data_IF_850998487975
#
_entry.id   IF_850998487975
#
_cell.length_a   1.000
_cell.length_b   1.000
_cell.length_c   1.000
_cell.angle_alpha   90.00
_cell.angle_beta   90.00
_cell.angle_gamma   90.00
#
_symmetry.space_group_name_H-M   'P 1'
#
loop_
_entity.id
_entity.type
_entity.pdbx_description
1 polymer ?
#
# COMPACT_ATOMS: atom_id res chain seq x y z
N UNK A 1 -4.62 32.39 -63.78
CA UNK A 1 -4.13 33.55 -63.07
C UNK A 1 -4.40 33.11 -61.78
N UNK A 2 -3.50 32.40 -61.54
CA UNK A 2 -2.09 33.44 -60.42
C UNK A 2 -2.60 33.28 -58.95
N UNK A 3 -2.09 33.39 -57.75
CA UNK A 3 -0.87 32.58 -57.83
C UNK A 3 -0.78 32.24 -56.35
N UNK A 4 0.42 31.75 -55.74
CA UNK A 4 1.32 31.51 -54.37
C UNK A 4 0.76 30.82 -53.28
N UNK A 5 0.68 29.69 -53.02
CA UNK A 5 1.76 29.16 -51.69
C UNK A 5 2.30 29.94 -50.64
N UNK A 6 1.70 30.06 -49.66
CA UNK A 6 2.47 30.01 -48.30
C UNK A 6 2.61 28.71 -47.53
N UNK A 7 3.44 28.58 -46.88
CA UNK A 7 4.16 27.56 -46.51
C UNK A 7 4.02 27.78 -45.42
N UNK A 8 3.21 26.56 -44.13
CA UNK A 8 4.70 26.27 -42.88
C UNK A 8 4.67 27.39 -41.89
N UNK A 9 3.80 26.38 -40.42
CA UNK A 9 5.08 26.77 -39.69
C UNK A 9 4.32 26.21 -38.46
N UNK A 10 3.44 25.11 -37.99
CA UNK A 10 3.18 25.42 -36.38
C UNK A 10 3.86 25.45 -35.29
N UNK A 11 3.76 26.50 -35.00
CA UNK A 11 5.23 26.76 -33.38
C UNK A 11 5.00 25.48 -32.37
N UNK A 12 5.96 24.50 -32.45
CA UNK A 12 6.29 24.04 -31.68
C UNK A 12 6.43 24.42 -30.51
N UNK A 13 5.63 24.47 -29.60
CA UNK A 13 5.51 24.98 -28.59
C UNK A 13 6.67 24.39 -27.59
N UNK A 14 7.55 25.69 -27.20
CA UNK A 14 8.99 25.76 -26.42
C UNK A 14 8.80 25.01 -24.98
N UNK A 15 8.66 24.32 -24.60
CA UNK A 15 8.57 23.90 -23.13
C UNK A 15 10.44 24.48 -22.48
N UNK A 16 10.17 25.57 -21.97
CA UNK A 16 11.23 25.87 -21.23
C UNK A 16 11.25 24.75 -20.06
N UNK A 17 11.91 23.66 -20.03
CA UNK A 17 12.48 23.41 -18.55
C UNK A 17 12.70 23.83 -17.49
N UNK A 18 11.99 25.44 -17.05
CA UNK A 18 13.04 25.77 -15.83
C UNK A 18 13.40 24.16 -14.83
N UNK A 19 14.93 24.34 -14.53
CA UNK A 19 15.06 23.63 -13.06
C UNK A 19 14.44 24.40 -11.93
N UNK A 20 13.25 23.94 -11.64
CA UNK A 20 12.20 24.35 -10.45
C UNK A 20 11.05 24.21 -10.50
N UNK A 21 10.68 23.38 -11.56
CA UNK A 21 8.97 23.48 -11.55
C UNK A 21 8.74 21.81 -11.23
N UNK A 22 8.98 21.28 -10.22
CA UNK A 22 8.45 20.37 -9.34
C UNK A 22 6.98 20.24 -9.15
N UNK A 23 6.08 19.66 -10.02
CA UNK A 23 4.94 19.97 -9.72
C UNK A 23 4.73 18.75 -8.31
N UNK A 24 4.63 19.06 -6.98
CA UNK A 24 4.60 17.85 -5.96
C UNK A 24 3.19 17.43 -6.18
N UNK A 25 3.38 16.24 -6.12
CA UNK A 25 2.16 15.05 -6.06
C UNK A 25 1.02 15.01 -5.11
N UNK A 26 1.47 16.27 -4.23
CA UNK A 26 0.65 15.94 -2.96
C UNK A 26 0.94 15.22 -1.90
N UNK A 27 -0.01 15.44 -0.63
CA UNK A 27 -0.18 14.75 0.48
C UNK A 27 -0.88 13.61 0.63
N UNK A 28 -1.43 13.91 -0.82
CA UNK A 28 -2.25 12.29 -0.85
C UNK A 28 -1.95 11.72 -2.26
N UNK A 29 -1.02 11.08 -2.82
CA UNK A 29 -0.44 10.84 -3.76
C UNK A 29 0.27 9.49 -4.04
N UNK A 30 -0.14 8.83 -5.19
CA UNK A 30 0.31 7.98 -5.33
C UNK A 30 1.85 7.93 -6.71
N UNK A 31 2.31 7.62 -7.02
CA UNK A 31 3.93 7.70 -8.43
C UNK A 31 4.41 6.45 -8.14
N UNK A 32 3.69 6.56 -9.48
CA UNK A 32 4.86 4.81 -9.77
C UNK A 32 6.27 5.57 -10.62
N UNK A 33 7.01 4.97 -10.13
CA UNK A 33 8.46 5.03 -10.90
C UNK A 33 9.08 3.85 -11.71
N UNK A 34 10.08 4.18 -12.23
CA UNK A 34 10.98 3.21 -12.91
C UNK A 34 12.28 3.19 -12.44
N UNK A 35 13.18 2.27 -12.17
CA UNK A 35 14.78 2.57 -12.86
C UNK A 35 15.26 1.74 -13.21
N UNK A 36 15.46 2.35 -14.90
CA UNK A 36 16.37 1.71 -15.75
C UNK A 36 17.34 1.21 -15.60
N UNK A 37 18.37 1.14 -15.23
CA UNK A 37 19.55 0.50 -15.04
C UNK A 37 19.42 -0.38 -13.53
N UNK A 38 18.37 -0.46 -13.24
CA UNK A 38 18.40 -1.72 -12.26
C UNK A 38 17.06 -2.74 -12.86
N UNK A 39 16.39 -2.22 -14.16
CA UNK A 39 15.14 -3.09 -14.68
C UNK A 39 14.20 -2.88 -13.44
N UNK A 40 14.26 -2.42 -12.56
CA UNK A 40 12.72 -2.23 -11.47
C UNK A 40 12.06 -0.89 -11.49
N UNK A 41 10.35 -1.34 -11.18
CA UNK A 41 9.49 -0.33 -11.21
C UNK A 41 9.13 -0.61 -9.76
N UNK A 42 8.29 0.50 -9.72
CA UNK A 42 7.40 0.37 -8.36
C UNK A 42 6.47 1.90 -8.27
N UNK A 43 6.39 1.96 -7.01
CA UNK A 43 5.39 2.97 -6.41
C UNK A 43 5.65 3.25 -5.18
N UNK A 44 5.59 4.68 -5.20
CA UNK A 44 5.78 5.56 -3.74
C UNK A 44 4.41 6.04 -3.28
N UNK A 45 3.61 5.80 -2.12
CA UNK A 45 2.36 6.47 -1.82
C UNK A 45 2.86 6.89 -0.37
N UNK A 46 1.73 7.99 -0.57
CA UNK A 46 1.97 9.16 0.53
C UNK A 46 0.26 9.30 0.74
N UNK A 47 0.01 9.28 2.00
CA UNK A 47 -1.35 9.58 2.19
C UNK A 47 -1.26 10.43 3.77
N UNK A 48 -1.69 11.61 4.15
CA UNK A 48 -1.80 12.40 4.71
C UNK A 48 -3.24 13.09 4.85
N UNK A 49 -4.41 14.25 4.17
CA UNK A 49 -5.14 14.65 4.76
C UNK A 49 -6.42 13.39 4.40
N UNK A 50 -6.21 12.24 3.44
CA UNK A 50 -7.03 11.44 3.47
C UNK A 50 -7.31 10.45 5.01
N UNK A 51 -6.26 10.09 4.84
CA UNK A 51 -5.38 9.27 6.00
C UNK A 51 -6.17 9.60 7.60
N UNK A 52 -6.20 10.73 7.39
CA UNK A 52 -6.46 11.54 8.75
C UNK A 52 -8.08 11.87 8.94
N UNK A 53 -8.41 11.95 7.84
CA UNK A 53 -10.17 11.80 7.56
C UNK A 53 -11.04 10.60 8.17
N UNK A 54 -10.27 9.35 7.67
CA UNK A 54 -10.28 7.93 7.92
C UNK A 54 -9.87 7.74 9.36
N UNK A 55 -8.89 8.05 10.26
CA UNK A 55 -9.02 7.81 11.50
C UNK A 55 -9.54 8.99 12.50
N UNK A 56 -10.08 10.08 11.88
CA UNK A 56 -10.37 11.16 13.10
C UNK A 56 -12.13 10.22 13.28
N UNK A 57 -13.12 9.85 11.97
CA UNK A 57 -13.87 9.53 12.03
C UNK A 57 -15.05 8.39 13.84
N UNK A 58 -13.28 7.72 14.08
CA UNK A 58 -13.89 6.40 15.07
C UNK A 58 -13.10 6.86 16.49
N UNK A 59 -11.99 8.05 16.70
CA UNK A 59 -11.76 8.33 17.53
C UNK A 59 -10.37 7.09 17.70
N UNK A 60 -10.00 6.21 17.00
CA UNK A 60 -9.18 5.43 17.56
C UNK A 60 -8.13 5.38 18.39
N UNK A 61 -7.51 4.92 19.33
CA UNK A 61 -6.45 4.71 20.18
C UNK A 61 -5.27 4.63 19.11
N UNK A 62 -3.69 5.17 19.55
CA UNK A 62 -2.98 5.99 18.67
C UNK A 62 -2.20 4.36 17.86
N UNK A 63 -2.30 3.41 19.27
CA UNK A 63 -1.52 2.06 18.27
C UNK A 63 -2.72 1.54 17.04
N UNK A 64 -3.88 1.61 17.25
CA UNK A 64 -4.71 0.76 16.70
C UNK A 64 -4.99 1.69 15.28
N UNK A 65 -4.95 2.98 15.70
CA UNK A 65 -5.03 4.43 14.16
C UNK A 65 -3.73 4.04 13.42
N UNK A 66 -2.40 3.65 13.66
CA UNK A 66 -1.18 3.47 13.33
C UNK A 66 -1.37 1.92 12.43
N UNK A 67 -1.77 1.09 13.16
CA UNK A 67 -1.97 -0.45 12.48
C UNK A 67 -2.91 -0.34 11.33
N UNK A 68 -4.23 0.81 11.71
CA UNK A 68 -4.91 1.01 10.26
C UNK A 68 -4.38 1.76 9.12
N UNK A 69 -3.66 2.65 9.97
CA UNK A 69 -2.83 3.43 8.66
C UNK A 69 -2.15 2.91 7.71
N UNK A 70 -1.15 1.91 8.44
CA UNK A 70 -0.57 0.87 7.63
C UNK A 70 -1.05 -0.52 6.99
N UNK A 71 -2.05 -1.04 7.34
CA UNK A 71 -3.04 -1.39 6.17
C UNK A 71 -3.76 -0.72 5.04
N UNK A 72 -3.70 0.55 5.80
CA UNK A 72 -4.62 1.53 4.70
C UNK A 72 -3.28 1.81 3.72
N UNK A 73 -2.24 2.18 3.69
CA UNK A 73 -1.28 2.37 2.95
C UNK A 73 -0.57 1.24 2.23
N UNK A 74 -0.94 0.20 2.43
CA UNK A 74 -0.41 -1.20 2.32
C UNK A 74 -1.07 -1.47 1.07
N UNK A 75 -2.71 -1.08 1.15
CA UNK A 75 -4.05 -1.71 0.35
C UNK A 75 -4.13 -1.07 -0.75
N UNK A 76 -3.79 0.65 -0.42
CA UNK A 76 -3.66 1.37 -1.64
C UNK A 76 -2.37 1.60 -3.05
N UNK A 77 -0.89 0.57 -1.91
CA UNK A 77 -0.25 0.51 -3.05
C UNK A 77 -0.45 -1.13 -3.68
N UNK A 78 -0.95 -1.65 -3.11
CA UNK A 78 -1.41 -3.10 -4.37
C UNK A 78 -2.42 -2.74 -5.08
N UNK A 79 -3.90 -1.98 -4.57
CA UNK A 79 -4.53 -1.72 -5.13
C UNK A 79 -4.63 -0.89 -6.51
N UNK A 80 -3.56 0.00 -6.30
CA UNK A 80 -3.19 1.03 -7.62
C UNK A 80 -2.26 -0.02 -8.35
N UNK A 81 -1.44 -0.94 -7.92
CA UNK A 81 -0.36 -1.66 -8.64
C UNK A 81 -1.09 -2.81 -9.90
N UNK A 82 -2.40 -3.08 -9.05
CA UNK A 82 -3.06 -4.49 -9.96
C UNK A 82 -3.99 -3.34 -11.32
N UNK A 83 -3.40 -3.98 -12.10
CA UNK A 83 -4.64 -3.60 -13.17
C UNK A 83 -6.36 -4.67 -13.69
N UNK A 84 -7.10 -3.78 -12.89
CA UNK A 84 -8.51 -4.00 -12.46
C UNK A 84 -9.52 -2.51 -12.70
N UNK A 85 -10.38 -3.05 -12.73
CA UNK A 85 -11.63 -1.93 -12.75
C UNK A 85 -12.87 -2.34 -11.33
N UNK A 86 -12.73 -1.70 -10.22
CA UNK A 86 -13.45 -2.78 -9.10
C UNK A 86 -13.19 -2.16 -7.92
N UNK A 87 -13.18 -3.18 -6.88
CA UNK A 87 -12.30 -2.72 -5.81
C UNK A 87 -11.61 -4.06 -5.45
N UNK A 88 -10.66 -3.35 -4.52
CA UNK A 88 -9.55 -4.57 -3.98
C UNK A 88 -9.59 -4.21 -2.53
N UNK A 89 -10.21 -5.14 -1.59
CA UNK A 89 -10.81 -5.73 -0.30
C UNK A 89 -9.11 -6.08 0.49
N UNK A 90 -8.78 -5.43 1.64
CA UNK A 90 -7.55 -6.24 2.92
C UNK A 90 -8.57 -6.23 3.60
N UNK A 91 -8.45 -7.44 4.11
CA UNK A 91 -9.54 -7.91 5.50
C UNK A 91 -8.57 -8.93 6.06
N UNK A 92 -8.70 -8.47 7.48
CA UNK A 92 -7.81 -9.41 8.41
C UNK A 92 -9.51 -9.89 9.43
N UNK A 93 -8.83 -11.22 9.76
CA UNK A 93 -9.68 -11.99 10.75
C UNK A 93 -8.22 -12.83 11.54
N UNK A 94 -8.62 -12.22 13.09
CA UNK A 94 -7.80 -12.54 14.08
C UNK A 94 -8.04 -12.43 15.57
N UNK A 95 -7.10 -13.24 16.23
CA UNK A 95 -7.23 -13.53 17.61
C UNK A 95 -6.89 -12.39 18.83
N UNK A 96 -6.26 -11.24 17.98
CA UNK A 96 -5.30 -10.19 18.86
C UNK A 96 -6.58 -9.30 19.38
N UNK A 97 -5.88 -8.29 19.86
CA UNK A 97 -6.11 -6.92 20.58
C UNK A 97 -7.28 -6.18 19.47
N UNK A 98 -6.76 -6.28 18.17
CA UNK A 98 -7.32 -5.81 16.80
C UNK A 98 -7.67 -6.94 16.05
N UNK A 99 -9.21 -7.60 16.39
CA UNK A 99 -9.77 -8.77 15.59
C UNK A 99 -10.06 -8.63 14.37
N UNK A 100 -10.36 -7.76 13.60
CA UNK A 100 -10.83 -7.54 12.57
C UNK A 100 -10.46 -5.75 11.41
N UNK A 101 -9.29 -5.84 10.69
CA UNK A 101 -9.26 -4.64 9.87
C UNK A 101 -9.95 -4.97 8.32
N UNK A 102 -10.15 -3.67 8.03
CA UNK A 102 -11.51 -3.72 6.97
C UNK A 102 -10.43 -2.23 6.06
N UNK A 103 -9.92 -2.92 4.38
CA UNK A 103 -9.38 -1.68 3.88
C UNK A 103 -10.44 -1.59 2.42
N UNK A 104 -10.88 -0.89 1.81
CA UNK A 104 -11.30 -0.70 0.86
C UNK A 104 -10.89 0.31 -0.32
N UNK A 105 -10.16 -0.37 -1.11
CA UNK A 105 -10.30 0.79 -2.54
C UNK A 105 -10.74 0.18 -3.51
N UNK A 106 -11.23 0.97 -3.77
CA UNK A 106 -12.06 1.56 -5.32
C UNK A 106 -11.68 2.04 -6.64
N UNK A 107 -11.76 1.97 -7.53
CA UNK A 107 -10.83 2.57 -8.37
C UNK A 107 -11.67 3.52 -8.88
N UNK A 108 -11.24 4.86 -9.21
CA UNK A 108 -9.61 4.86 -9.27
C UNK A 108 -9.06 5.13 -8.01
N UNK A 109 -9.94 5.84 -7.44
CA UNK A 109 -8.81 7.12 -6.33
C UNK A 109 -9.88 6.54 -5.33
N UNK A 110 -10.80 6.52 -4.55
CA UNK A 110 -11.44 5.69 -3.00
C UNK A 110 -10.88 5.19 -2.39
N UNK A 111 -10.80 5.28 -1.03
CA UNK A 111 -10.77 4.43 -0.18
C UNK A 111 -11.20 4.72 1.14
N UNK A 112 -11.61 3.34 1.88
CA UNK A 112 -12.64 3.55 3.03
C UNK A 112 -11.56 2.34 3.74
N UNK A 113 -11.21 2.68 5.12
CA UNK A 113 -11.21 1.76 6.16
C UNK A 113 -11.68 1.57 7.10
N UNK A 114 -11.55 0.69 8.22
CA UNK A 114 -12.34 0.36 9.86
C UNK A 114 -11.90 -0.36 10.05
N UNK A 115 -11.28 -0.44 11.43
CA UNK A 115 -10.85 -1.11 12.61
C UNK A 115 -11.87 -1.78 13.41
N UNK A 116 -11.88 -3.05 14.04
CA UNK A 116 -12.22 -3.59 14.93
C UNK A 116 -11.78 -4.20 16.49
N UNK A 117 -12.03 -3.50 17.32
CA UNK A 117 -10.85 -3.88 18.45
C UNK A 117 -11.30 -4.20 20.07
N UNK A 118 -10.65 -5.21 20.30
CA UNK A 118 -11.11 -5.24 22.14
C UNK A 118 -10.36 -3.95 23.04
N UNK A 119 -11.23 -3.33 23.73
CA UNK A 119 -10.58 -2.18 24.57
C UNK A 119 -9.78 -2.68 25.94
N UNK A 120 -10.16 -3.49 26.66
CA UNK A 120 -9.71 -4.28 27.38
C UNK A 120 -8.48 -5.23 26.73
N UNK A 121 -8.54 -5.95 26.06
CA UNK A 121 -7.54 -6.55 25.35
C UNK A 121 -6.34 -5.71 24.80
N UNK A 122 -6.58 -4.22 24.60
CA UNK A 122 -6.04 -3.40 24.13
C UNK A 122 -5.11 -2.36 24.74
N UNK A 123 -5.88 -2.24 26.11
CA UNK A 123 -5.21 -1.77 27.21
C UNK A 123 -3.93 -2.50 27.85
N UNK A 124 -4.23 -4.18 28.34
CA UNK A 124 -3.36 -5.07 28.43
C UNK A 124 -2.32 -5.21 27.24
N UNK A 125 -2.20 -4.75 25.93
CA UNK A 125 -1.37 -5.18 25.51
C UNK A 125 -0.39 -4.14 25.58
N UNK A 126 -1.22 -2.54 25.69
CA UNK A 126 -0.60 -1.24 26.30
C UNK A 126 0.55 -1.53 27.25
N UNK A 127 0.18 -1.66 28.59
CA UNK A 127 0.78 -2.07 29.99
C UNK A 127 1.59 -3.26 29.75
N UNK A 128 1.42 -4.36 28.61
CA UNK A 128 2.66 -5.36 28.30
C UNK A 128 3.46 -4.81 27.72
N UNK A 129 3.67 -3.39 26.66
CA UNK A 129 4.45 -3.03 26.34
C UNK A 129 4.06 -3.74 24.21
N UNK A 130 3.25 -4.31 24.17
CA UNK A 130 3.27 -5.29 23.14
C UNK A 130 2.68 -4.84 22.08
N UNK A 131 2.43 -3.72 21.52
CA UNK A 131 1.85 -2.64 20.67
C UNK A 131 2.04 -2.81 19.29
N UNK A 132 3.52 -3.54 18.74
CA UNK A 132 3.67 -3.81 17.19
C UNK A 132 2.17 -4.33 16.76
N UNK A 133 2.48 -3.44 15.28
CA UNK A 133 0.97 -3.93 14.49
C UNK A 133 0.93 -5.44 14.40
N UNK A 134 1.83 -6.42 14.54
CA UNK A 134 1.93 -7.61 14.13
C UNK A 134 0.93 -8.53 15.61
N UNK A 135 1.77 -7.80 16.69
CA UNK A 135 1.20 -8.29 18.02
C UNK A 135 -0.09 -7.92 18.45
N UNK A 136 -0.77 -7.09 17.84
CA UNK A 136 -2.11 -6.40 17.76
C UNK A 136 -3.22 -7.18 17.11
N UNK A 137 -2.61 -7.45 15.88
CA UNK A 137 -3.27 -8.66 15.19
C UNK A 137 -3.47 -9.44 15.96
N UNK A 138 -2.08 -10.55 16.26
CA UNK A 138 -2.24 -11.79 16.80
C UNK A 138 -1.93 -12.83 15.89
N UNK A 139 -2.95 -14.01 15.93
CA UNK A 139 -2.90 -14.94 14.64
C UNK A 139 -4.28 -15.31 14.25
N UNK A 140 -4.18 -15.40 12.98
CA UNK A 140 -5.56 -15.47 12.03
C UNK A 140 -5.11 -15.63 10.40
N UNK A 141 -6.27 -15.07 10.01
CA UNK A 141 -5.70 -14.93 8.37
C UNK A 141 -6.34 -13.13 7.91
N UNK A 142 -5.32 -13.31 6.80
CA UNK A 142 -5.63 -12.06 5.93
C UNK A 142 -6.19 -12.55 4.57
N UNK A 143 -6.78 -11.63 4.23
CA UNK A 143 -7.34 -12.05 3.05
C UNK A 143 -7.29 -10.66 2.06
N UNK A 144 -6.97 -10.90 0.82
CA UNK A 144 -6.86 -9.75 -0.14
C UNK A 144 -7.94 -10.31 -1.28
N UNK A 145 -8.90 -9.22 -1.65
CA UNK A 145 -9.83 -9.74 -2.49
C UNK A 145 -10.38 -8.50 -3.65
N UNK A 146 -9.94 -9.13 -5.19
CA UNK A 146 -10.06 -8.15 -6.27
C UNK A 146 -11.91 -8.63 -6.17
N UNK A 147 -12.34 -7.74 -7.26
CA UNK A 147 -13.44 -7.75 -7.17
C UNK A 147 -13.75 -6.76 -8.10
N UNK A 148 -14.29 -7.21 -9.32
CA UNK A 148 -14.61 -6.10 -10.60
C UNK A 148 -16.09 -5.93 -11.09
N UNK A 149 -16.85 -6.36 -10.27
CA UNK A 149 -18.18 -6.74 -10.75
C UNK A 149 -18.87 -8.02 -10.61
N UNK A 150 -20.54 -7.73 -11.29
CA UNK A 150 -21.05 -8.82 -11.04
C UNK A 150 -20.67 -10.15 -12.23
N UNK A 151 -20.13 -9.12 -13.34
CA UNK A 151 -20.14 -10.40 -14.66
C UNK A 151 -18.40 -10.86 -14.41
N UNK A 152 -18.06 -10.84 -13.26
CA UNK A 152 -16.82 -10.86 -13.35
C UNK A 152 -16.94 -12.25 -11.85
N UNK A 153 -15.68 -13.51 -12.07
CA UNK A 153 -15.20 -14.09 -11.16
C UNK A 153 -14.21 -13.09 -9.95
N UNK A 154 -14.86 -13.34 -8.65
CA UNK A 154 -13.68 -12.65 -7.59
C UNK A 154 -12.60 -13.74 -7.02
N UNK A 155 -11.68 -12.85 -6.81
CA UNK A 155 -10.53 -13.91 -7.00
C UNK A 155 -10.12 -13.20 -5.60
N UNK A 156 -9.79 -14.06 -4.63
CA UNK A 156 -9.24 -14.05 -2.87
C UNK A 156 -8.01 -14.65 -3.08
N UNK A 157 -6.94 -13.87 -2.39
CA UNK A 157 -5.62 -14.59 -1.98
C UNK A 157 -6.30 -14.46 -0.31
N UNK A 158 -5.45 -15.87 0.51
CA UNK A 158 -5.32 -15.85 1.99
C UNK A 158 -4.11 -16.27 2.41
N UNK A 159 -4.10 -14.93 3.46
CA UNK A 159 -2.40 -15.86 4.12
C UNK A 159 -2.74 -15.72 5.41
N UNK A 160 -1.78 -16.61 6.13
CA UNK A 160 -1.63 -16.71 7.69
C UNK A 160 -0.82 -15.38 8.29
N UNK A 161 -1.81 -15.22 9.79
CA UNK A 161 -0.80 -13.95 10.44
C UNK A 161 -0.46 -15.07 11.82
N UNK A 162 0.50 -15.07 11.67
CA UNK A 162 1.58 -15.69 12.03
C UNK A 162 2.63 -14.94 13.24
N UNK A 163 1.91 -13.56 13.20
CA UNK A 163 3.40 -13.16 14.20
C UNK A 163 4.40 -12.34 13.06
N UNK A 164 4.55 -12.06 11.86
CA UNK A 164 4.99 -11.75 10.91
C UNK A 164 4.34 -10.03 10.17
N UNK A 165 5.01 -9.29 10.09
CA UNK A 165 4.75 -8.29 9.91
C UNK A 165 4.14 -7.63 8.37
N UNK A 166 2.91 -6.96 8.36
CA UNK A 166 2.17 -7.07 7.15
C UNK A 166 2.94 -6.64 5.77
N UNK A 167 4.11 -6.00 5.97
CA UNK A 167 5.46 -6.25 5.18
C UNK A 167 5.59 -7.72 4.63
N UNK A 168 6.23 -8.35 5.68
CA UNK A 168 6.50 -9.81 4.75
C UNK A 168 5.37 -10.53 4.94
N UNK A 169 3.97 -10.01 5.01
CA UNK A 169 2.92 -10.96 4.82
C UNK A 169 2.41 -10.52 3.02
N UNK A 170 2.62 -9.95 2.93
CA UNK A 170 2.72 -8.90 1.79
C UNK A 170 3.77 -9.35 0.41
N UNK A 171 4.71 -9.68 1.00
CA UNK A 171 6.04 -10.02 0.08
C UNK A 171 5.93 -11.38 -0.11
N UNK A 172 5.25 -11.99 0.90
CA UNK A 172 5.08 -13.61 0.77
C UNK A 172 3.84 -14.22 -0.29
N UNK A 173 2.39 -13.35 0.12
CA UNK A 173 1.92 -12.99 -0.83
C UNK A 173 2.02 -12.72 -2.48
N UNK A 174 2.86 -12.34 -2.32
CA UNK A 174 3.43 -12.08 -3.68
C UNK A 174 4.54 -12.83 -4.35
N UNK A 175 5.39 -13.20 -3.39
CA UNK A 175 5.98 -14.04 -4.24
C UNK A 175 5.84 -15.86 -4.42
N UNK A 176 4.39 -16.25 -3.42
CA UNK A 176 3.57 -17.44 -4.10
C UNK A 176 2.70 -17.15 -4.81
N UNK A 177 2.03 -15.99 -5.34
CA UNK A 177 0.81 -15.50 -5.91
C UNK A 177 1.50 -15.45 -7.67
N UNK A 178 2.42 -14.75 -7.65
CA UNK A 178 2.79 -14.03 -8.79
C UNK A 178 3.87 -14.02 -8.79
N UNK A 179 4.63 -14.93 -8.28
CA UNK A 179 6.05 -14.99 -8.57
C UNK A 179 7.03 -13.70 -9.37
N UNK A 180 7.09 -12.83 -8.95
CA UNK A 180 6.90 -11.27 -8.59
C UNK A 180 8.02 -11.06 -7.47
N UNK A 181 9.36 -11.02 -7.48
CA UNK A 181 10.55 -10.67 -6.10
C UNK A 181 10.37 -9.37 -5.96
N UNK A 182 9.69 -9.30 -4.49
CA UNK A 182 8.75 -7.60 -4.34
C UNK A 182 9.47 -7.63 -2.96
N UNK A 183 9.94 -6.39 -2.87
CA UNK A 183 10.20 -5.24 -1.61
C UNK A 183 9.41 -4.60 -1.38
N UNK A 184 8.74 -4.41 -0.10
CA UNK A 184 7.74 -3.52 0.42
C UNK A 184 7.95 -2.59 1.66
N UNK A 185 8.03 -1.29 1.61
CA UNK A 185 8.65 -0.95 3.32
C UNK A 185 6.93 0.24 3.62
N UNK A 186 6.92 0.39 4.58
CA UNK A 186 5.20 0.66 5.36
C UNK A 186 5.91 2.00 6.48
N UNK A 187 5.73 3.06 6.57
CA UNK A 187 6.03 4.12 7.59
C UNK A 187 4.71 4.98 7.92
N UNK A 188 4.29 5.01 8.96
CA UNK A 188 3.51 5.30 9.61
C UNK A 188 3.92 6.59 10.85
N UNK A 189 3.49 7.78 10.89
CA UNK A 189 3.65 8.45 12.08
C UNK A 189 3.19 9.77 12.25
N UNK A 190 2.87 10.19 13.12
CA UNK A 190 2.26 11.46 13.73
C UNK A 190 3.23 12.07 13.42
N UNK A 191 2.89 13.52 12.39
CA UNK A 191 3.19 14.99 12.95
C UNK A 191 3.07 16.00 13.40
N UNK A 192 3.40 16.79 14.34
CA UNK A 192 3.20 17.79 15.09
C UNK A 192 3.53 18.86 14.25
N UNK A 193 2.58 19.91 13.74
CA UNK A 193 2.63 20.98 13.32
C UNK A 193 2.12 22.45 13.97
N UNK A 194 2.30 23.19 13.97
CA UNK A 194 1.92 24.67 14.47
C UNK A 194 0.17 24.73 13.31
N UNK A 195 -0.62 24.94 14.11
CA UNK A 195 -1.75 25.61 13.11
C UNK A 195 -1.98 26.79 13.13
N UNK A 196 -2.53 27.44 12.40
CA UNK A 196 -2.78 29.10 11.83
C UNK A 196 -2.96 30.14 13.22
N UNK A 197 -3.70 29.46 13.98
CA UNK A 197 -3.55 30.04 15.37
C UNK A 197 -2.42 29.67 16.93
N UNK A 198 -1.16 29.39 16.01
CA UNK A 198 -0.09 29.07 16.58
C UNK A 198 -0.24 27.70 17.58
N UNK A 199 -0.77 27.12 17.43
CA UNK A 199 -0.96 25.86 18.86
C UNK A 199 -0.48 25.05 18.03
N UNK A 200 -0.13 23.70 18.60
CA UNK A 200 0.02 22.55 17.76
C UNK A 200 -1.15 21.71 17.44
N UNK A 201 -1.14 21.47 16.40
CA UNK A 201 -1.72 20.44 15.44
C UNK A 201 -1.18 19.02 15.11
N UNK A 202 -2.00 17.72 16.09
CA UNK A 202 -1.18 16.65 15.68
C UNK A 202 -2.15 16.18 14.36
N UNK A 203 -0.98 15.94 13.23
CA UNK A 203 -1.70 15.03 11.83
C UNK A 203 -0.79 13.96 11.86
N UNK A 204 -1.93 12.92 11.26
CA UNK A 204 -1.28 11.97 10.41
C UNK A 204 -0.26 11.77 9.42
N UNK A 205 0.55 11.13 9.34
CA UNK A 205 1.13 11.33 7.60
C UNK A 205 1.47 9.44 7.76
N UNK A 206 1.20 8.35 6.66
CA UNK A 206 1.33 7.43 6.50
C UNK A 206 1.95 7.37 4.79
N UNK A 207 2.72 6.11 4.70
CA UNK A 207 3.27 6.20 2.83
C UNK A 207 3.87 4.91 3.26
N UNK A 208 4.77 4.82 1.94
CA UNK A 208 5.15 2.94 1.00
C UNK A 208 5.88 3.46 0.50
N UNK A 209 6.37 2.43 0.21
CA UNK A 209 6.99 1.81 -1.24
C UNK A 209 7.06 0.31 -1.55
N UNK A 210 6.43 0.13 -2.89
CA UNK A 210 6.91 -1.11 -3.49
C UNK A 210 8.03 -1.21 -4.28
N UNK A 211 8.54 -2.06 -4.54
CA UNK A 211 9.77 -2.25 -5.53
C UNK A 211 9.55 -3.70 -6.30
N UNK A 212 9.37 -3.91 -7.53
CA UNK A 212 9.33 -5.24 -8.50
C UNK A 212 10.51 -5.30 -9.40
N UNK A 213 10.71 -6.37 -9.68
CA UNK A 213 11.60 -6.50 -10.94
C UNK A 213 10.91 -6.57 -12.33
N UNK A 214 11.32 -6.35 -13.44
CA UNK A 214 10.70 -5.81 -14.57
C UNK A 214 10.68 -7.34 -15.01
N UNK A 215 9.39 -8.04 -16.15
CA UNK A 215 9.39 -9.21 -16.30
C UNK A 215 10.29 -9.77 -17.04
N UNK A 216 11.25 -8.65 -18.04
CA UNK A 216 12.71 -9.03 -18.38
C UNK A 216 13.96 -9.62 -17.81
N UNK A 217 13.48 -8.68 -16.98
CA UNK A 217 14.98 -8.71 -15.72
C UNK A 217 16.00 -9.77 -16.14
N UNK A 218 16.81 -10.18 -16.24
CA UNK A 218 18.05 -11.08 -16.00
C UNK A 218 18.77 -11.00 -14.68
N UNK A 219 18.23 -9.96 -13.59
CA UNK A 219 18.31 -10.04 -12.19
C UNK A 219 16.99 -10.86 -11.37
N UNK A 220 16.44 -11.18 -12.21
CA UNK A 220 14.73 -11.86 -12.12
C UNK A 220 15.12 -13.31 -11.99
N UNK A 221 16.22 -13.95 -13.17
CA UNK A 221 16.39 -15.34 -13.29
C UNK A 221 17.51 -15.42 -12.15
N UNK A 222 17.95 -14.38 -11.29
CA UNK A 222 19.32 -14.87 -10.38
C UNK A 222 18.90 -15.07 -9.04
N UNK A 223 17.63 -15.20 -8.72
CA UNK A 223 16.76 -15.74 -7.24
C UNK A 223 16.40 -17.35 -7.63
N UNK A 224 16.98 -17.94 -6.64
CA UNK A 224 17.68 -19.43 -7.04
C UNK A 224 16.16 -19.77 -6.21
N UNK A 225 15.44 -21.10 -7.69
CA UNK A 225 14.69 -21.71 -7.20
C UNK A 225 15.02 -22.58 -6.11
N UNK A 226 13.71 -21.83 -5.17
CA UNK A 226 14.06 -22.83 -3.55
C UNK A 226 13.91 -24.25 -3.87
N UNK A 227 14.40 -25.00 -3.72
CA UNK A 227 14.59 -26.27 -3.74
C UNK A 227 12.99 -27.14 -3.60
N UNK A 228 12.28 -27.45 -4.51
CA UNK A 228 10.57 -28.00 -4.22
C UNK A 228 10.96 -29.18 -2.79
N UNK A 229 10.49 -28.93 -1.77
CA UNK A 229 10.69 -29.71 -0.92
C UNK A 229 10.01 -31.04 -0.94
N UNK A 230 11.02 -31.38 -0.53
CA UNK A 230 11.25 -33.16 -0.74
C UNK A 230 10.89 -34.02 0.32
N UNK A 231 9.58 -34.59 -0.40
CA UNK A 231 9.17 -35.87 1.20
C UNK A 231 9.84 -36.22 1.59
N UNK A 232 10.05 -36.10 3.21
CA UNK A 232 11.05 -36.71 3.73
C UNK A 232 10.04 -38.33 3.75
N UNK A 233 10.37 -38.99 3.07
CA UNK A 233 9.57 -40.47 3.32
C UNK A 233 10.50 -41.57 3.68
N UNK A 234 10.43 -42.02 5.24
CA UNK A 234 10.61 -43.39 5.90
C UNK A 234 12.56 -43.75 5.60
N UNK A 235 12.94 -44.03 6.37
CA UNK A 235 12.97 -45.03 7.57
C UNK A 235 13.44 -44.75 8.91
#
# INVERSE_FOLDING_TARGET
MSDKTSNEHTEAENIQTGLGGFNFAGDDAVVPFQVEGLDVRGRAVQLGPSINAILKRHEYPEEVARLLAEATVLTVLLGTSLKFDGKFIFQTQSDGPVDMLVVDFRTPRSVRAYARYDEARLKEAIAANKTRPEELLGNGTLAFTVDQGIYTQRYQGIVALDGSTLEEIAVTYFRQSEQIPTDLKLSVAKLIERGADGKPVEQWRAGGLIIQFLPESELRARVPDLPAVTAMTAN
#
